data_IF_093077909798
#
_entry.id   IF_093077909798
#
_cell.length_a   1.000
_cell.length_b   1.000
_cell.length_c   1.000
_cell.angle_alpha   90.00
_cell.angle_beta   90.00
_cell.angle_gamma   90.00
#
_symmetry.space_group_name_H-M   'P 1'
#
loop_
_entity.id
_entity.type
_entity.pdbx_description
1 polymer ?
#
# COMPACT_ATOMS: atom_id res chain seq x y z
N UNK A 1 1.30 -0.07 65.90
CA UNK A 1 0.20 1.41 65.20
C UNK A 1 0.29 0.43 64.05
N UNK A 2 -1.33 0.31 63.92
CA UNK A 2 -2.28 -0.22 62.52
C UNK A 2 -2.95 1.34 62.45
N UNK A 3 -2.90 0.81 60.99
CA UNK A 3 -4.02 2.03 59.78
C UNK A 3 -4.14 1.45 59.05
N UNK A 4 -5.28 0.57 58.51
CA UNK A 4 -6.00 0.23 57.41
C UNK A 4 -6.62 0.90 57.14
N UNK A 5 -6.96 1.25 55.63
CA UNK A 5 -7.71 2.38 55.00
C UNK A 5 -8.39 1.52 53.74
N UNK A 6 -9.62 0.97 54.25
CA UNK A 6 -10.50 0.42 53.27
C UNK A 6 -11.04 1.53 52.81
N UNK A 7 -11.16 1.32 51.16
CA UNK A 7 -11.81 2.54 50.14
C UNK A 7 -12.83 1.42 49.72
N UNK A 8 -14.27 1.76 50.14
CA UNK A 8 -15.63 1.36 49.53
C UNK A 8 -15.95 2.45 47.80
N UNK A 9 -15.89 2.08 46.86
CA UNK A 9 -16.42 3.28 45.73
C UNK A 9 -17.55 2.59 45.26
N UNK A 10 -18.56 3.52 44.85
CA UNK A 10 -20.16 2.46 44.48
C UNK A 10 -20.18 2.84 42.68
N UNK A 11 -20.48 1.65 42.53
CA UNK A 11 -20.94 0.77 41.27
C UNK A 11 -21.68 2.15 40.65
N UNK A 12 -21.58 2.40 39.49
CA UNK A 12 -22.88 3.05 38.50
C UNK A 12 -23.04 2.61 36.81
N UNK A 13 -23.53 2.31 37.05
CA UNK A 13 -23.90 2.18 35.41
C UNK A 13 -24.75 3.56 34.88
N UNK A 14 -24.22 4.39 33.38
CA UNK A 14 -25.09 4.74 32.45
C UNK A 14 -24.73 5.16 31.44
N UNK A 15 -25.18 4.72 30.30
CA UNK A 15 -24.72 4.61 28.68
C UNK A 15 -25.47 6.40 28.76
N UNK A 16 -24.45 7.64 27.67
CA UNK A 16 -25.54 8.02 27.09
C UNK A 16 -24.20 8.65 26.10
N UNK A 17 -24.77 8.44 24.62
CA UNK A 17 -24.47 8.81 23.51
C UNK A 17 -23.89 10.36 23.65
N UNK A 18 -22.63 11.19 23.14
CA UNK A 18 -22.82 12.28 22.67
C UNK A 18 -22.00 12.45 21.67
N UNK A 19 -22.82 12.37 20.25
CA UNK A 19 -22.40 13.27 18.91
C UNK A 19 -22.03 15.09 19.62
N UNK A 20 -20.64 15.07 18.91
CA UNK A 20 -20.40 16.25 19.02
C UNK A 20 -19.64 16.34 17.35
N UNK A 21 -20.57 17.63 16.60
CA UNK A 21 -20.04 18.00 15.49
C UNK A 21 -19.06 19.04 15.58
N UNK A 22 -17.74 18.66 14.84
CA UNK A 22 -16.82 19.84 15.02
C UNK A 22 -16.75 20.40 13.64
N UNK A 23 -17.32 21.58 13.71
CA UNK A 23 -17.15 22.69 12.64
C UNK A 23 -15.58 22.76 11.84
N UNK A 24 -15.51 22.40 10.87
CA UNK A 24 -14.49 22.71 9.68
C UNK A 24 -14.06 24.19 9.68
N UNK A 25 -13.46 24.66 9.87
CA UNK A 25 -13.29 26.05 9.39
C UNK A 25 -12.02 25.87 8.17
N UNK A 26 -12.93 25.84 6.89
CA UNK A 26 -12.30 26.01 5.60
C UNK A 26 -11.62 27.42 5.62
N UNK A 27 -10.67 27.79 6.00
CA UNK A 27 -9.56 29.12 5.34
C UNK A 27 -9.26 28.02 3.75
N UNK A 28 -9.92 28.72 3.18
CA UNK A 28 -9.07 28.37 1.51
C UNK A 28 -8.67 29.35 1.29
N UNK A 29 -6.64 29.53 1.46
CA UNK A 29 -6.41 30.44 0.76
C UNK A 29 -5.68 29.79 -1.00
N UNK A 30 -6.42 30.43 -1.60
CA UNK A 30 -6.57 30.16 -3.06
C UNK A 30 -5.00 30.37 -3.86
N UNK A 31 -3.83 29.98 -3.63
CA UNK A 31 -2.54 30.00 -4.06
C UNK A 31 -2.86 30.12 -5.70
N UNK A 32 -3.27 30.86 -6.39
CA UNK A 32 -3.00 31.21 -7.71
C UNK A 32 -1.55 30.80 -7.94
N UNK A 33 -1.47 29.85 -9.12
CA UNK A 33 0.21 29.21 -9.16
C UNK A 33 0.29 30.19 -10.78
N UNK A 34 0.91 31.53 -10.68
CA UNK A 34 1.40 31.75 -12.07
C UNK A 34 2.60 31.45 -12.66
N UNK A 35 2.52 30.46 -13.65
CA UNK A 35 3.51 30.38 -14.91
C UNK A 35 3.77 31.13 -15.23
N UNK A 36 4.80 31.91 -15.46
CA UNK A 36 5.59 32.64 -16.13
C UNK A 36 6.26 32.05 -16.85
N UNK A 37 6.05 31.72 -17.68
CA UNK A 37 6.59 31.44 -18.71
C UNK A 37 7.41 32.87 -19.95
N UNK A 38 9.00 32.73 -19.61
CA UNK A 38 10.05 33.56 -20.17
C UNK A 38 10.46 32.23 -21.26
N UNK A 39 9.77 32.91 -22.43
CA UNK A 39 10.25 31.95 -23.74
C UNK A 39 11.50 32.99 -23.65
N UNK A 40 12.87 32.40 -24.21
CA UNK A 40 14.14 32.63 -24.52
C UNK A 40 14.28 32.27 -25.55
N UNK A 41 14.32 32.99 -26.63
CA UNK A 41 14.55 32.70 -27.89
C UNK A 41 16.37 32.38 -28.34
N UNK A 42 16.68 31.33 -28.78
CA UNK A 42 18.00 30.94 -29.61
C UNK A 42 18.54 32.25 -30.65
N UNK A 43 19.63 32.73 -29.95
CA UNK A 43 20.21 33.13 -31.45
C UNK A 43 21.81 33.21 -30.88
N UNK A 44 22.57 32.75 -31.64
CA UNK A 44 23.96 31.87 -31.76
C UNK A 44 24.97 33.16 -31.41
N UNK A 45 26.44 31.98 -31.12
CA UNK A 45 27.62 32.67 -31.17
C UNK A 45 28.26 33.75 -31.72
N UNK A 46 28.92 34.62 -30.57
CA UNK A 46 30.31 34.77 -31.14
C UNK A 46 30.99 35.57 -30.33
N UNK A 47 32.19 34.67 -29.61
CA UNK A 47 33.14 35.13 -29.04
C UNK A 47 34.09 36.25 -29.72
N UNK A 48 34.66 37.30 -28.99
CA UNK A 48 35.91 37.20 -28.68
C UNK A 48 36.59 38.04 -27.27
N UNK A 49 37.09 36.82 -26.69
CA UNK A 49 38.43 37.05 -25.81
C UNK A 49 38.98 38.44 -25.30
N UNK A 50 39.23 38.31 -23.96
CA UNK A 50 40.29 39.06 -23.47
C UNK A 50 39.55 40.33 -22.39
N UNK A 51 39.81 40.18 -20.99
CA UNK A 51 40.63 41.02 -20.07
C UNK A 51 39.89 40.13 -18.69
N UNK A 52 41.01 39.92 -18.07
CA UNK A 52 41.28 39.90 -16.71
C UNK A 52 41.27 41.06 -15.69
N UNK A 53 39.80 40.81 -14.90
CA UNK A 53 39.29 41.37 -13.64
C UNK A 53 38.91 40.53 -12.31
N UNK A 54 40.08 40.39 -11.45
CA UNK A 54 39.97 39.76 -10.32
C UNK A 54 39.33 40.81 -9.25
N UNK A 55 38.01 40.60 -9.26
CA UNK A 55 36.86 41.41 -8.69
C UNK A 55 36.68 40.21 -7.20
N UNK A 56 37.64 39.75 -6.27
CA UNK A 56 37.67 39.59 -4.72
C UNK A 56 36.29 40.63 -4.61
N UNK A 57 35.02 40.85 -4.76
CA UNK A 57 34.17 41.57 -3.69
C UNK A 57 33.88 40.76 -2.72
N UNK A 58 34.44 41.54 -1.46
CA UNK A 58 33.50 40.95 -0.20
C UNK A 58 32.38 41.42 -0.33
N UNK A 59 31.52 40.50 -0.97
CA UNK A 59 29.98 40.95 -0.58
C UNK A 59 29.98 40.27 0.95
N UNK A 60 29.37 41.84 1.24
CA UNK A 60 28.99 41.15 3.03
C UNK A 60 27.68 40.63 3.35
N UNK A 61 28.14 39.40 4.17
CA UNK A 61 27.30 38.39 4.54
C UNK A 61 26.21 38.76 4.32
N UNK A 62 24.95 38.74 3.76
CA UNK A 62 23.47 38.92 4.09
C UNK A 62 23.30 38.28 5.32
N UNK A 63 22.76 38.93 5.91
CA UNK A 63 22.82 38.35 7.28
C UNK A 63 21.31 37.35 7.24
N UNK A 64 21.72 36.21 7.06
CA UNK A 64 20.64 34.84 6.64
C UNK A 64 20.35 34.66 8.45
N UNK A 65 18.79 34.56 8.19
CA UNK A 65 17.84 33.61 9.25
C UNK A 65 18.85 32.33 9.76
N UNK A 66 18.73 32.20 11.40
CA UNK A 66 19.31 31.30 11.82
C UNK A 66 19.03 29.76 11.31
N UNK A 67 17.77 30.02 11.06
CA UNK A 67 17.17 28.51 10.46
C UNK A 67 17.78 28.52 8.85
N UNK A 68 17.44 29.89 8.12
CA UNK A 68 18.61 29.38 6.58
C UNK A 68 20.13 29.29 6.93
N UNK A 69 21.03 29.61 8.27
CA UNK A 69 22.14 29.20 8.26
C UNK A 69 22.41 28.00 8.59
N UNK A 70 21.47 27.37 9.51
CA UNK A 70 21.52 26.11 9.71
C UNK A 70 20.94 24.74 8.52
N UNK A 71 20.67 25.35 7.67
CA UNK A 71 19.80 25.00 6.23
C UNK A 71 21.04 24.85 5.51
N UNK A 72 22.10 25.77 5.39
CA UNK A 72 23.08 26.00 4.35
C UNK A 72 24.10 25.24 5.10
N UNK A 73 24.44 25.42 6.36
CA UNK A 73 25.63 24.29 7.26
C UNK A 73 25.21 22.86 6.77
N UNK A 74 23.68 22.45 6.95
CA UNK A 74 23.52 21.19 6.50
C UNK A 74 23.50 21.08 5.02
N UNK A 75 23.52 21.65 4.19
CA UNK A 75 23.49 21.76 2.21
C UNK A 75 25.12 21.07 2.34
N UNK A 76 26.10 21.99 3.40
CA UNK A 76 27.15 21.84 2.98
C UNK A 76 28.00 20.34 3.30
N UNK A 77 27.11 19.91 4.63
CA UNK A 77 28.19 18.70 5.15
C UNK A 77 27.11 17.60 4.30
N UNK A 78 25.78 17.04 4.76
CA UNK A 78 25.14 15.85 4.43
C UNK A 78 24.40 15.81 3.23
N UNK A 79 23.62 16.92 3.27
CA UNK A 79 22.61 17.77 1.76
C UNK A 79 23.31 17.84 0.16
N UNK A 80 24.46 17.62 1.13
CA UNK A 80 25.68 17.32 -0.61
C UNK A 80 25.49 16.62 -1.62
N UNK A 81 25.36 15.23 -0.95
CA UNK A 81 24.83 14.04 -1.59
C UNK A 81 23.98 14.10 -2.87
N UNK A 82 22.95 14.73 -2.21
CA UNK A 82 21.97 14.95 -2.78
C UNK A 82 21.78 15.90 -3.60
N UNK A 83 22.41 16.36 -4.13
CA UNK A 83 22.67 17.74 -5.13
C UNK A 83 22.84 17.44 -6.30
N UNK A 84 23.30 16.15 -6.60
CA UNK A 84 23.80 15.45 -7.96
C UNK A 84 22.67 14.48 -8.26
N UNK A 85 21.97 14.16 -8.84
CA UNK A 85 21.09 12.34 -9.02
C UNK A 85 22.21 11.70 -9.04
N UNK A 86 22.13 10.34 -8.31
CA UNK A 86 23.23 9.28 -7.99
C UNK A 86 22.84 8.57 -9.13
N UNK A 87 23.94 8.20 -10.11
CA UNK A 87 23.40 7.22 -11.54
C UNK A 87 23.62 5.72 -11.02
N UNK A 88 22.76 5.01 -11.64
CA UNK A 88 22.59 3.51 -11.39
C UNK A 88 21.63 3.46 -10.09
N UNK A 89 21.45 4.11 -9.43
CA UNK A 89 21.21 3.62 -7.86
C UNK A 89 19.82 4.61 -7.36
N UNK A 90 19.58 4.64 -6.26
CA UNK A 90 18.37 5.28 -6.41
C UNK A 90 18.81 6.25 -4.69
N UNK A 91 18.48 7.64 -5.28
CA UNK A 91 19.03 9.07 -3.93
C UNK A 91 18.14 8.93 -2.73
N UNK A 92 17.92 7.82 -1.93
CA UNK A 92 16.99 8.32 -0.76
C UNK A 92 17.76 9.19 0.49
N UNK A 93 17.25 9.82 0.92
CA UNK A 93 18.03 10.18 2.61
C UNK A 93 18.01 9.24 3.38
N UNK A 94 17.83 8.25 3.19
CA UNK A 94 17.79 6.87 4.04
C UNK A 94 17.94 5.80 3.35
N UNK A 95 17.85 4.64 4.14
CA UNK A 95 17.27 3.13 2.96
C UNK A 95 15.96 3.30 2.56
N UNK A 96 15.28 4.04 2.99
CA UNK A 96 13.74 3.91 2.94
C UNK A 96 13.68 5.57 1.92
N UNK A 97 12.91 6.11 1.18
CA UNK A 97 12.81 7.48 0.53
C UNK A 97 12.01 8.58 1.79
N UNK A 98 10.93 7.80 2.78
CA UNK A 98 10.95 8.90 3.77
C UNK A 98 11.18 7.94 5.25
N UNK A 99 12.17 8.50 5.75
CA UNK A 99 13.05 8.02 7.21
C UNK A 99 11.36 7.59 8.45
N UNK A 100 10.85 8.28 8.43
CA UNK A 100 9.57 7.96 9.14
C UNK A 100 8.68 7.07 8.68
N UNK A 101 8.75 6.68 7.35
CA UNK A 101 7.47 5.42 7.13
C UNK A 101 8.55 4.34 6.28
N UNK A 102 9.24 3.42 6.92
CA UNK A 102 9.84 2.15 6.50
C UNK A 102 9.26 1.13 5.50
N UNK A 103 7.64 1.05 5.92
CA UNK A 103 6.91 0.45 4.96
C UNK A 103 6.73 0.50 3.50
N UNK A 104 7.01 2.17 3.02
CA UNK A 104 6.92 2.81 1.92
C UNK A 104 8.18 2.62 1.16
N UNK A 105 8.34 0.93 0.50
CA UNK A 105 9.69 1.41 -0.68
C UNK A 105 9.15 1.46 -1.79
N UNK A 106 9.45 2.25 -2.78
CA UNK A 106 9.15 2.45 -4.29
C UNK A 106 9.59 1.01 -5.22
N UNK A 107 8.61 0.46 -5.80
CA UNK A 107 9.32 -0.09 -7.04
C UNK A 107 10.51 0.02 -7.86
N UNK A 108 11.59 -0.80 -8.00
CA UNK A 108 12.27 -0.42 -9.02
C UNK A 108 11.50 -0.30 -10.38
N UNK A 109 11.76 0.67 -11.66
CA UNK A 109 11.35 0.37 -12.61
C UNK A 109 11.37 -0.56 -13.74
N UNK A 110 10.78 -1.04 -14.91
CA UNK A 110 11.50 -1.96 -15.86
C UNK A 110 12.60 -1.29 -16.54
N UNK A 111 13.86 -1.77 -16.59
CA UNK A 111 14.89 -1.93 -17.25
C UNK A 111 14.90 -1.50 -18.52
N UNK A 112 15.14 -0.63 -19.32
CA UNK A 112 15.43 -0.48 -20.39
C UNK A 112 15.76 -1.52 -21.84
N UNK A 113 16.64 -2.27 -21.07
CA UNK A 113 16.62 -3.71 -21.95
C UNK A 113 15.81 -4.47 -22.11
N UNK A 114 14.95 -4.53 -21.11
CA UNK A 114 13.75 -5.23 -21.21
C UNK A 114 12.48 -5.04 -21.74
N UNK A 115 12.58 -3.82 -21.66
CA UNK A 115 11.75 -3.00 -22.48
C UNK A 115 11.31 -3.06 -24.18
N UNK A 116 13.15 -3.02 -24.68
CA UNK A 116 13.24 -3.45 -26.23
C UNK A 116 13.41 -4.72 -26.52
N UNK A 117 13.51 -5.74 -25.54
CA UNK A 117 13.24 -6.93 -25.37
C UNK A 117 11.79 -7.36 -25.69
N UNK A 118 10.84 -6.41 -25.00
CA UNK A 118 9.13 -6.52 -25.21
C UNK A 118 8.66 -5.69 -26.54
N UNK A 119 9.45 -4.77 -26.64
CA UNK A 119 9.34 -4.48 -28.44
C UNK A 119 9.92 -5.16 -29.72
N UNK A 120 10.45 -5.71 -29.29
CA UNK A 120 11.30 -6.50 -30.37
C UNK A 120 10.74 -7.64 -30.51
N UNK A 121 10.36 -8.30 -29.61
CA UNK A 121 9.64 -9.63 -30.07
C UNK A 121 8.22 -9.23 -30.30
N UNK A 122 7.33 -8.11 -29.54
CA UNK A 122 6.02 -7.72 -30.46
C UNK A 122 6.36 -7.62 -32.10
N UNK A 123 7.64 -6.87 -32.53
CA UNK A 123 7.67 -6.69 -33.90
C UNK A 123 8.01 -7.68 -34.61
N UNK A 124 8.54 -8.68 -34.38
CA UNK A 124 9.41 -9.65 -34.85
C UNK A 124 7.84 -10.57 -35.34
N UNK A 125 6.64 -11.20 -34.76
CA UNK A 125 5.66 -11.77 -34.98
C UNK A 125 4.29 -10.70 -34.36
N UNK A 126 4.13 -9.79 -34.80
CA UNK A 126 2.67 -8.96 -34.09
C UNK A 126 1.36 -10.32 -34.01
N UNK A 127 1.11 -10.80 -34.82
CA UNK A 127 0.06 -12.03 -34.91
C UNK A 127 0.43 -13.23 -33.71
N UNK A 128 1.88 -13.30 -33.22
CA UNK A 128 2.06 -14.46 -31.99
C UNK A 128 1.95 -13.87 -30.85
N UNK A 129 2.86 -12.86 -30.90
CA UNK A 129 3.15 -12.01 -29.21
C UNK A 129 1.75 -10.71 -28.94
N UNK A 130 1.07 -10.75 -29.77
CA UNK A 130 -0.38 -9.77 -29.20
C UNK A 130 -0.82 -10.18 -28.08
N UNK A 131 -1.27 -9.76 -26.78
CA UNK A 131 -1.92 -9.79 -25.60
C UNK A 131 -1.49 -10.52 -24.85
N UNK A 132 -1.69 -11.87 -24.62
CA UNK A 132 -1.93 -13.00 -23.25
C UNK A 132 -0.36 -13.76 -23.89
N UNK A 133 0.24 -14.25 -24.67
CA UNK A 133 1.22 -14.44 -24.38
C UNK A 133 2.34 -13.98 -24.56
N UNK A 134 2.66 -12.68 -25.02
CA UNK A 134 3.60 -11.94 -24.25
C UNK A 134 3.36 -11.14 -23.05
N UNK A 135 2.41 -10.91 -22.17
CA UNK A 135 1.76 -11.10 -21.21
C UNK A 135 2.39 -12.08 -20.12
N UNK A 136 2.51 -13.20 -20.59
CA UNK A 136 2.56 -14.64 -20.04
C UNK A 136 4.27 -14.33 -19.66
N UNK A 137 4.84 -14.58 -20.59
CA UNK A 137 6.41 -14.88 -20.57
C UNK A 137 6.91 -13.41 -19.69
N UNK A 138 6.68 -12.04 -20.09
CA UNK A 138 6.85 -11.08 -19.26
C UNK A 138 6.36 -10.94 -17.82
N UNK A 139 5.35 -11.94 -17.38
CA UNK A 139 4.34 -11.85 -16.25
C UNK A 139 5.26 -11.78 -15.18
N UNK A 140 6.34 -12.27 -14.55
CA UNK A 140 6.81 -12.16 -13.44
C UNK A 140 7.48 -10.28 -13.34
N UNK A 141 8.02 -10.12 -14.87
CA UNK A 141 8.32 -8.29 -14.57
C UNK A 141 7.03 -7.39 -14.42
N UNK A 142 5.83 -7.83 -14.72
CA UNK A 142 4.84 -7.31 -14.40
C UNK A 142 4.45 -7.09 -13.24
N UNK A 143 4.21 -8.66 -12.87
CA UNK A 143 4.05 -8.82 -11.26
C UNK A 143 5.15 -7.94 -10.66
N UNK A 144 6.19 -8.25 -10.53
CA UNK A 144 7.36 -7.05 -9.64
C UNK A 144 6.96 -5.86 -10.11
N UNK A 145 6.42 -5.02 -11.35
CA UNK A 145 6.03 -3.39 -11.33
C UNK A 145 4.67 -3.57 -10.63
N UNK A 146 3.98 -4.14 -10.27
CA UNK A 146 2.43 -4.00 -9.82
C UNK A 146 2.24 -4.04 -8.69
N UNK A 147 3.13 -5.19 -7.74
CA UNK A 147 2.74 -5.84 -5.95
C UNK A 147 3.40 -6.71 -6.10
N UNK A 148 3.44 -8.31 -6.78
CA UNK A 148 2.30 -9.43 -6.70
C UNK A 148 3.91 -10.10 -5.70
N UNK A 149 5.40 -10.44 -6.31
CA UNK A 149 6.22 -11.19 -5.92
C UNK A 149 6.98 -11.31 -4.34
N UNK A 150 6.66 -10.17 -3.71
CA UNK A 150 7.24 -10.01 -2.25
C UNK A 150 6.23 -9.95 -1.54
N UNK A 151 4.85 -9.94 -1.22
CA UNK A 151 3.68 -9.55 -1.04
C UNK A 151 2.99 -10.81 -0.92
N UNK A 152 2.82 -11.52 -1.94
CA UNK A 152 2.07 -13.27 -1.79
C UNK A 152 2.32 -13.84 -0.43
N UNK A 153 3.30 -13.72 0.01
CA UNK A 153 3.57 -14.91 1.47
C UNK A 153 3.30 -13.48 2.62
N UNK A 154 3.46 -12.44 2.34
CA UNK A 154 3.32 -11.64 3.44
C UNK A 154 1.53 -10.89 3.76
N UNK A 155 1.02 -11.36 2.45
CA UNK A 155 -0.07 -10.77 2.08
C UNK A 155 -1.16 -12.53 2.07
N UNK A 156 -0.50 -13.30 2.72
CA UNK A 156 -1.78 -14.41 2.47
C UNK A 156 -2.60 -13.79 3.89
N UNK A 157 -3.74 -13.38 3.72
CA UNK A 157 -4.32 -13.07 4.38
C UNK A 157 -5.39 -14.53 4.89
N UNK A 158 -5.39 -14.56 6.20
CA UNK A 158 -5.92 -15.93 6.40
C UNK A 158 -7.04 -15.94 5.78
N UNK A 159 -7.92 -16.89 5.19
CA UNK A 159 -8.85 -17.69 4.50
C UNK A 159 -10.20 -17.17 5.48
N UNK A 160 -10.28 -17.05 6.99
CA UNK A 160 -11.16 -16.48 8.09
C UNK A 160 -10.27 -15.58 8.98
N UNK A 161 -10.79 -14.65 9.44
CA UNK A 161 -9.56 -14.07 10.41
C UNK A 161 -10.68 -14.54 12.09
N UNK A 162 -9.69 -15.30 12.76
CA UNK A 162 -9.90 -16.05 14.32
C UNK A 162 -9.50 -15.17 15.24
N UNK A 163 -10.66 -14.25 15.29
CA UNK A 163 -10.37 -13.94 16.88
C UNK A 163 -11.22 -14.23 17.96
N UNK A 164 -10.17 -15.53 18.91
CA UNK A 164 -10.76 -16.17 20.06
C UNK A 164 -10.81 -15.17 21.25
N UNK A 165 -12.08 -14.95 22.03
CA UNK A 165 -11.64 -13.96 23.45
C UNK A 165 -11.00 -14.67 24.07
N UNK A 166 -9.61 -14.18 24.38
CA UNK A 166 -8.56 -14.33 24.99
C UNK A 166 -8.81 -13.40 26.02
N UNK A 167 -8.87 -14.55 27.39
CA UNK A 167 -8.75 -13.75 28.81
C UNK A 167 -7.58 -13.55 29.39
N UNK A 168 -7.35 -13.02 30.73
CA UNK A 168 -6.17 -12.98 31.40
C UNK A 168 -5.20 -13.89 30.88
N UNK A 169 -3.89 -13.22 31.07
CA UNK A 169 -2.94 -14.86 30.82
C UNK A 169 -3.01 -15.83 32.34
N UNK A 170 -2.84 -16.88 31.71
CA UNK A 170 -2.36 -18.18 32.96
C UNK A 170 -1.43 -18.78 33.00
N UNK A 171 -0.43 -19.15 33.84
CA UNK A 171 0.38 -19.93 34.19
C UNK A 171 -0.35 -21.22 34.85
N UNK A 172 0.61 -22.24 34.22
CA UNK A 172 0.89 -23.64 34.87
C UNK A 172 1.96 -24.34 35.18
N UNK A 173 2.35 -24.64 36.52
CA UNK A 173 3.57 -25.15 36.75
C UNK A 173 3.35 -26.79 35.90
N UNK A 174 4.12 -26.99 35.28
CA UNK A 174 4.40 -28.55 34.42
C UNK A 174 5.85 -28.99 35.06
N UNK A 175 5.90 -30.57 35.17
CA UNK A 175 6.94 -31.38 35.25
C UNK A 175 8.18 -31.02 34.16
N UNK A 176 9.55 -30.89 34.68
CA UNK A 176 10.37 -30.28 33.50
C UNK A 176 9.96 -31.25 31.99
N UNK A 177 10.24 -32.82 32.02
CA UNK A 177 10.00 -33.41 30.89
C UNK A 177 8.43 -33.35 30.68
N UNK A 178 7.53 -33.14 30.61
CA UNK A 178 6.18 -33.06 30.64
C UNK A 178 6.18 -31.98 28.65
N UNK A 179 5.90 -32.81 28.20
CA UNK A 179 5.23 -31.84 26.85
C UNK A 179 3.85 -30.80 26.87
N UNK A 180 4.14 -30.21 26.04
CA UNK A 180 2.48 -29.30 26.66
C UNK A 180 2.59 -28.86 25.43
N UNK A 181 1.53 -29.24 24.66
CA UNK A 181 0.76 -28.93 23.37
C UNK A 181 -0.04 -27.86 23.59
N UNK A 182 -0.50 -27.46 21.83
CA UNK A 182 -1.52 -26.57 21.94
C UNK A 182 -3.23 -26.67 22.30
N UNK A 183 -2.91 -28.27 22.31
CA UNK A 183 -4.58 -28.97 23.09
C UNK A 183 -4.75 -28.71 24.33
N UNK A 184 -3.45 -29.39 24.87
CA UNK A 184 -3.03 -29.38 26.59
C UNK A 184 -3.55 -27.68 27.38
N UNK A 185 -3.07 -26.66 26.31
CA UNK A 185 -3.14 -25.64 26.47
C UNK A 185 -4.95 -25.02 26.87
N UNK A 186 -5.45 -25.64 25.39
CA UNK A 186 -7.07 -25.42 25.56
C UNK A 186 -7.56 -26.07 26.40
N UNK A 187 -7.69 -27.34 27.05
CA UNK A 187 -7.82 -27.67 27.85
C UNK A 187 -7.63 -26.82 29.40
N UNK A 188 -6.42 -26.41 29.43
CA UNK A 188 -6.20 -25.39 30.66
C UNK A 188 -7.03 -24.14 30.98
N UNK A 189 -7.13 -23.52 29.53
CA UNK A 189 -8.32 -22.63 29.55
C UNK A 189 -9.52 -22.69 29.12
N UNK A 190 -10.01 -23.86 29.21
CA UNK A 190 -11.63 -24.46 29.29
C UNK A 190 -11.85 -24.33 27.94
N UNK A 191 -11.22 -24.38 26.69
CA UNK A 191 -11.50 -23.78 24.91
C UNK A 191 -11.44 -25.39 23.93
N UNK A 192 -11.99 -24.74 23.38
CA UNK A 192 -12.15 -25.86 21.94
C UNK A 192 -10.37 -25.49 21.39
N UNK A 193 -9.91 -26.11 20.84
CA UNK A 193 -8.24 -25.86 20.59
C UNK A 193 -8.80 -25.00 18.84
N UNK A 194 -7.42 -24.42 19.14
CA UNK A 194 -7.44 -22.65 17.80
C UNK A 194 -8.01 -24.06 16.25
N UNK A 195 -7.29 -24.87 16.00
CA UNK A 195 -7.78 -25.56 14.67
C UNK A 195 -8.90 -25.69 14.50
N UNK A 196 -9.46 -26.48 15.10
CA UNK A 196 -11.09 -27.10 15.56
C UNK A 196 -11.57 -25.39 15.42
N UNK A 197 -11.50 -24.51 15.54
CA UNK A 197 -12.12 -23.00 15.86
C UNK A 197 -12.08 -22.64 14.15
N UNK A 198 -10.62 -22.70 13.95
CA UNK A 198 -10.56 -22.23 12.33
C UNK A 198 -11.64 -23.04 11.29
N UNK A 199 -11.29 -24.36 11.31
CA UNK A 199 -12.24 -24.86 10.47
C UNK A 199 -14.17 -25.07 10.75
N UNK A 200 -14.32 -24.64 11.51
CA UNK A 200 -15.52 -24.47 12.11
C UNK A 200 -16.06 -23.18 11.56
N UNK A 201 -14.81 -22.28 11.62
CA UNK A 201 -15.16 -20.89 10.81
C UNK A 201 -15.37 -20.69 9.20
N UNK A 202 -14.27 -21.45 8.68
CA UNK A 202 -14.53 -21.65 7.38
C UNK A 202 -15.44 -22.64 7.06
N UNK A 203 -15.72 -23.43 7.62
CA UNK A 203 -17.40 -24.33 7.42
C UNK A 203 -18.71 -23.63 7.59
N UNK A 204 -18.39 -22.37 8.45
CA UNK A 204 -19.66 -21.50 8.37
C UNK A 204 -19.87 -20.33 7.48
N UNK A 205 -18.90 -20.23 6.66
CA UNK A 205 -18.34 -19.19 5.77
C UNK A 205 -18.32 -20.07 4.38
N UNK A 206 -18.17 -21.27 3.90
CA UNK A 206 -18.70 -21.80 2.97
C UNK A 206 -20.09 -21.97 2.35
N UNK A 207 -20.32 -20.94 1.40
CA UNK A 207 -21.15 -21.18 0.62
C UNK A 207 -21.68 -22.20 0.11
N UNK A 208 -22.41 -23.00 0.04
CA UNK A 208 -23.16 -23.79 -0.63
C UNK A 208 -22.87 -23.46 -2.12
N UNK A 209 -21.84 -23.33 -2.55
CA UNK A 209 -21.68 -23.34 -4.12
C UNK A 209 -22.20 -25.04 -4.47
N UNK A 210 -23.67 -24.93 -4.96
CA UNK A 210 -24.04 -25.61 -6.34
C UNK A 210 -24.16 -25.06 -7.15
N UNK A 211 -23.22 -25.73 -8.61
CA UNK A 211 -24.04 -24.85 -9.41
C UNK A 211 -25.13 -25.42 -10.08
N UNK A 212 -26.12 -24.45 -10.75
CA UNK A 212 -27.44 -24.77 -10.95
C UNK A 212 -27.67 -26.29 -12.24
N UNK A 213 -28.24 -27.36 -11.48
CA UNK A 213 -28.00 -28.31 -12.45
C UNK A 213 -28.36 -28.11 -13.55
N UNK A 214 -27.73 -28.69 -14.86
CA UNK A 214 -28.54 -28.30 -16.05
C UNK A 214 -29.64 -29.31 -16.10
N UNK A 215 -30.71 -29.06 -16.01
CA UNK A 215 -31.65 -29.28 -16.41
C UNK A 215 -31.36 -30.24 -17.67
N UNK A 216 -31.41 -31.89 -17.33
CA UNK A 216 -31.14 -33.00 -18.92
C UNK A 216 -32.82 -32.76 -18.82
N UNK A 217 -33.48 -31.89 -19.79
CA UNK A 217 -34.52 -31.89 -20.56
C UNK A 217 -34.88 -33.56 -20.76
N UNK A 218 -35.51 -34.51 -19.79
CA UNK A 218 -36.02 -35.61 -20.46
C UNK A 218 -37.60 -35.28 -20.60
N UNK A 219 -37.77 -35.60 -21.83
CA UNK A 219 -39.64 -35.14 -22.60
C UNK A 219 -40.40 -35.33 -21.16
N UNK A 220 -41.37 -34.78 -21.29
CA UNK A 220 -42.83 -34.97 -20.86
C UNK A 220 -43.78 -33.90 -21.29
N UNK A 221 -45.08 -33.66 -22.06
CA UNK A 221 -45.35 -32.32 -22.95
C UNK A 221 -46.10 -31.80 -21.57
N UNK A 222 -45.79 -30.71 -21.41
CA UNK A 222 -46.76 -29.83 -20.93
C UNK A 222 -46.84 -28.03 -21.68
N UNK A 223 -47.75 -27.99 -22.38
CA UNK A 223 -47.64 -26.61 -23.06
C UNK A 223 -47.84 -25.20 -22.32
N UNK A 224 -45.93 -24.84 -22.45
CA UNK A 224 -46.40 -23.36 -21.79
C UNK A 224 -46.14 -22.47 -23.11
N UNK A 225 -46.57 -20.96 -23.07
CA UNK A 225 -47.12 -20.03 -23.98
C UNK A 225 -45.85 -19.24 -24.11
N UNK A 226 -45.29 -19.68 -25.92
CA UNK A 226 -44.61 -18.96 -25.93
C UNK A 226 -44.44 -17.22 -25.89
N UNK A 227 -43.76 -16.41 -25.33
CA UNK A 227 -43.97 -15.32 -25.26
C UNK A 227 -43.18 -14.31 -26.38
N UNK A 228 -43.94 -13.94 -27.50
CA UNK A 228 -43.76 -13.49 -28.83
C UNK A 228 -43.28 -12.12 -28.36
N UNK A 229 -41.81 -11.36 -27.64
CA UNK A 229 -41.59 -10.08 -27.84
C UNK A 229 -41.54 -9.75 -29.45
N UNK A 230 -42.80 -8.73 -29.42
CA UNK A 230 -42.76 -8.02 -30.42
C UNK A 230 -42.00 -6.68 -30.69
N UNK A 231 -40.66 -6.53 -31.14
CA UNK A 231 -40.22 -5.48 -31.15
C UNK A 231 -40.84 -4.12 -32.13
N UNK A 232 -40.96 -3.40 -31.95
CA UNK A 232 -42.05 -2.09 -32.64
C UNK A 232 -40.41 -0.78 -32.68
N UNK A 233 -40.31 -0.70 -33.73
CA UNK A 233 -39.22 0.24 -34.67
C UNK A 233 -40.35 1.73 -34.04
N UNK A 234 -39.45 2.46 -33.26
CA UNK A 234 -40.07 3.87 -32.95
C UNK A 234 -39.34 4.74 -33.49
N UNK A 235 -38.86 4.63 -35.03
CA UNK A 235 -37.99 5.82 -35.69
C UNK A 235 -38.77 6.50 -36.05
N UNK A 236 -38.95 8.06 -35.83
CA UNK A 236 -39.68 8.73 -35.93
C UNK A 236 -38.91 10.11 -36.86
#
# INVERSE_FOLDING_TARGET
MQATRVCFSPFLKNNTILTTASKSNLCCSQRFISFSARLNEEEGSKTPEVETVESTEEVEPVKMSRRRRKFHEWMKEVGYKFSRPSEGTTNYLAATPFPNNPLFQPRPPLADATKQEIYDQYVSDPQNWSGIPLQRKFAKGMEQLMGVDNRTELLKEPLVDVFPNVGKPKFKSLKEDAHFGPEDAAKVLNRIPFKDLENRMIELGQADFSLPKSTTSTNNESTKPTKKFVIVDTSA
#
